data_IF_187140853652
#
_entry.id   IF_187140853652
#
_cell.length_a   1.000
_cell.length_b   1.000
_cell.length_c   1.000
_cell.angle_alpha   90.00
_cell.angle_beta   90.00
_cell.angle_gamma   90.00
#
_symmetry.space_group_name_H-M   'P 1'
#
loop_
_entity.id
_entity.type
_entity.pdbx_description
1 polymer ?
#
# COMPACT_ATOMS: atom_id res chain seq x y z
N UNK A 1 33.73 -17.19 14.69
CA UNK A 1 33.35 -16.06 13.37
C UNK A 1 32.32 -16.54 12.34
N UNK A 2 31.27 -17.39 12.93
CA UNK A 2 30.53 -17.89 11.96
C UNK A 2 29.25 -17.05 11.74
N UNK A 3 28.29 -16.26 12.54
CA UNK A 3 27.26 -15.24 12.35
C UNK A 3 27.28 -14.72 11.10
N UNK A 4 28.38 -14.06 11.45
CA UNK A 4 28.28 -12.50 9.53
C UNK A 4 28.53 -13.40 8.62
N UNK A 5 29.21 -14.08 8.48
CA UNK A 5 29.33 -15.10 7.24
C UNK A 5 27.74 -16.32 6.79
N UNK A 6 27.15 -16.50 7.96
CA UNK A 6 25.66 -16.84 7.30
C UNK A 6 24.77 -15.74 7.15
N UNK A 7 24.56 -14.48 7.75
CA UNK A 7 24.16 -13.47 7.35
C UNK A 7 24.26 -13.00 5.66
N UNK A 8 25.54 -13.35 5.51
CA UNK A 8 25.96 -12.65 4.39
C UNK A 8 25.99 -13.81 3.37
N UNK A 9 25.62 -15.04 3.70
CA UNK A 9 24.88 -16.09 2.47
C UNK A 9 23.25 -16.03 2.54
N UNK A 10 22.89 -15.75 3.48
CA UNK A 10 21.52 -15.54 3.54
C UNK A 10 21.34 -14.31 2.92
N UNK A 11 21.89 -13.61 2.50
CA UNK A 11 21.40 -11.39 1.88
C UNK A 11 21.69 -12.03 0.96
N UNK A 12 23.06 -12.72 0.37
CA UNK A 12 23.38 -13.08 -1.24
C UNK A 12 21.99 -14.54 -1.60
N UNK A 13 21.48 -14.88 -1.12
CA UNK A 13 20.29 -15.65 -1.56
C UNK A 13 19.50 -14.74 -1.99
N UNK A 14 18.51 -14.03 -0.82
CA UNK A 14 17.61 -13.02 -1.47
C UNK A 14 18.21 -12.00 -2.06
N UNK A 15 19.25 -12.09 -2.43
CA UNK A 15 19.57 -10.98 -3.45
C UNK A 15 19.08 -10.56 -4.98
N UNK A 16 18.56 -11.69 -5.07
CA UNK A 16 17.49 -11.75 -6.42
C UNK A 16 16.08 -11.40 -6.40
N UNK A 17 16.09 -11.57 -5.54
CA UNK A 17 14.16 -11.24 -4.62
C UNK A 17 14.42 -9.79 -4.45
N UNK A 18 15.18 -9.09 -3.71
CA UNK A 18 15.21 -8.21 -3.54
C UNK A 18 15.35 -6.71 -4.28
N UNK A 19 16.15 -7.19 -5.42
CA UNK A 19 16.45 -6.61 -6.97
C UNK A 19 15.20 -6.75 -7.62
N UNK A 20 14.34 -8.12 -7.95
CA UNK A 20 13.03 -7.88 -8.23
C UNK A 20 12.25 -7.19 -7.59
N UNK A 21 12.03 -6.82 -6.41
CA UNK A 21 11.15 -5.55 -5.70
C UNK A 21 11.62 -4.22 -5.97
N UNK A 22 12.80 -3.89 -6.12
CA UNK A 22 13.32 -2.94 -6.54
C UNK A 22 12.99 -2.56 -7.53
N UNK A 23 13.13 -3.38 -8.58
CA UNK A 23 12.59 -3.02 -10.28
C UNK A 23 11.09 -3.03 -10.41
N UNK A 24 10.31 -3.62 -9.73
CA UNK A 24 8.92 -3.23 -9.48
C UNK A 24 8.25 -2.15 -8.96
N UNK A 25 9.25 -1.76 -7.82
CA UNK A 25 9.25 -0.33 -7.37
C UNK A 25 9.71 0.84 -8.12
N UNK A 26 10.73 0.83 -9.07
CA UNK A 26 11.12 1.60 -9.93
C UNK A 26 10.37 1.87 -11.05
N UNK A 27 9.25 0.83 -11.37
CA UNK A 27 8.67 0.39 -12.81
C UNK A 27 7.03 1.47 -12.31
N UNK A 28 6.67 1.56 -10.28
CA UNK A 28 5.66 1.28 -10.25
C UNK A 28 5.77 3.67 -9.95
N UNK A 29 7.16 4.02 -9.73
CA UNK A 29 7.10 5.35 -10.09
C UNK A 29 7.39 6.12 -11.12
N UNK A 30 8.40 5.20 -12.19
CA UNK A 30 7.94 5.30 -13.87
C UNK A 30 6.04 5.69 -14.34
N UNK A 31 5.35 4.77 -13.71
CA UNK A 31 4.34 4.62 -14.29
C UNK A 31 3.29 6.11 -13.48
N UNK A 32 3.72 6.25 -11.97
CA UNK A 32 2.85 7.27 -11.33
C UNK A 32 3.23 8.63 -11.70
N UNK A 33 4.78 9.03 -12.64
CA UNK A 33 5.13 10.01 -13.36
C UNK A 33 4.40 10.14 -14.59
N UNK A 34 4.30 9.11 -15.54
CA UNK A 34 3.20 9.18 -16.78
C UNK A 34 2.09 9.42 -16.47
N UNK A 35 1.67 8.97 -15.28
CA UNK A 35 0.10 9.49 -14.83
C UNK A 35 0.04 10.91 -14.75
N UNK A 36 1.26 11.59 -13.94
CA UNK A 36 1.06 12.91 -14.30
C UNK A 36 1.44 13.36 -15.09
N UNK A 37 1.71 13.06 -15.78
CA UNK A 37 2.41 13.74 -17.28
C UNK A 37 0.70 13.49 -18.71
N UNK A 38 0.89 12.55 -18.66
CA UNK A 38 -0.30 11.87 -20.09
C UNK A 38 -1.71 12.42 -19.40
N UNK A 39 -2.14 12.24 -17.66
CA UNK A 39 -3.01 12.50 -17.32
C UNK A 39 -4.29 10.69 -17.37
N UNK A 40 -5.42 11.10 -16.76
CA UNK A 40 -5.74 10.21 -16.25
C UNK A 40 -6.43 9.00 -17.45
N UNK A 41 -6.86 9.70 -18.36
CA UNK A 41 -7.61 8.98 -19.32
C UNK A 41 -6.59 8.32 -20.28
N UNK A 42 -5.56 8.55 -20.57
CA UNK A 42 -4.46 8.07 -21.05
C UNK A 42 -3.77 7.02 -21.01
N UNK A 43 -3.57 6.92 -19.26
CA UNK A 43 -2.85 5.75 -18.41
C UNK A 43 -3.76 4.58 -18.02
N UNK A 44 -5.28 5.35 -17.56
CA UNK A 44 -5.80 4.58 -16.91
C UNK A 44 -7.24 3.74 -17.75
N UNK A 45 -7.25 4.30 -19.31
CA UNK A 45 -8.71 4.08 -19.93
C UNK A 45 -10.06 4.54 -18.92
N UNK A 46 -9.98 5.74 -18.29
CA UNK A 46 -11.49 6.22 -17.32
C UNK A 46 -12.15 7.14 -18.54
N UNK A 47 -13.33 6.91 -18.57
CA UNK A 47 -14.01 7.46 -19.36
C UNK A 47 -15.03 7.93 -18.44
N UNK A 48 -15.49 9.52 -19.35
CA UNK A 48 -16.42 9.88 -18.01
C UNK A 48 -17.65 9.26 -17.78
N UNK A 49 -18.22 7.81 -18.29
CA UNK A 49 -19.16 6.77 -17.92
C UNK A 49 -18.72 5.88 -16.70
N UNK A 50 -17.41 5.75 -16.66
CA UNK A 50 -16.54 5.23 -15.62
C UNK A 50 -15.25 5.87 -14.99
N UNK A 51 -16.24 6.72 -14.14
CA UNK A 51 -14.83 7.87 -13.52
C UNK A 51 -13.76 7.05 -12.14
N UNK A 52 -14.21 5.80 -11.77
CA UNK A 52 -13.45 5.54 -11.04
C UNK A 52 -12.91 3.96 -11.34
N UNK A 53 -13.42 3.35 -12.40
CA UNK A 53 -12.69 2.06 -12.96
C UNK A 53 -12.30 1.29 -12.07
N UNK A 54 -10.97 0.87 -12.58
CA UNK A 54 -10.37 -0.21 -12.20
C UNK A 54 -9.59 0.37 -10.87
N UNK A 55 -9.05 1.49 -10.99
CA UNK A 55 -7.97 1.68 -9.25
C UNK A 55 -8.77 1.85 -8.26
N UNK A 56 -9.83 2.71 -8.02
CA UNK A 56 -10.36 2.73 -7.35
C UNK A 56 -10.93 1.48 -6.69
N UNK A 57 -11.42 1.00 -7.40
CA UNK A 57 -12.34 -0.72 -7.27
C UNK A 57 -10.87 -1.30 -6.63
N UNK A 58 -9.45 -1.40 -7.54
CA UNK A 58 -8.12 -2.33 -6.35
C UNK A 58 -7.92 -1.88 -5.27
N UNK A 59 -7.82 -0.49 -5.13
CA UNK A 59 -7.48 0.32 -4.13
C UNK A 59 -8.04 0.08 -2.69
N UNK A 60 -9.62 0.49 -2.68
CA UNK A 60 -10.38 1.25 -1.78
C UNK A 60 -10.78 -0.34 -1.08
N UNK A 61 -11.29 -1.69 -2.56
CA UNK A 61 -11.69 -3.10 -2.07
C UNK A 61 -10.55 -4.00 -1.65
N UNK A 62 -9.50 -3.68 -1.96
CA UNK A 62 -8.43 -4.70 -1.10
C UNK A 62 -7.59 -4.10 -0.17
N UNK A 63 -6.82 -2.62 -0.25
CA UNK A 63 -6.16 -2.15 0.64
C UNK A 63 -6.75 -1.66 2.06
N UNK A 64 -8.02 -1.72 1.82
CA UNK A 64 -8.87 -0.79 2.54
C UNK A 64 -9.48 -2.17 3.52
N UNK A 65 -9.91 -2.86 3.29
CA UNK A 65 -10.41 -4.26 4.30
C UNK A 65 -8.78 -4.82 4.62
N UNK A 66 -8.21 -5.04 4.63
CA UNK A 66 -6.96 -5.45 4.92
C UNK A 66 -6.07 -4.43 6.11
N UNK A 67 -6.44 -2.96 5.86
CA UNK A 67 -5.68 -2.29 6.96
C UNK A 67 -7.11 -2.38 8.14
N UNK A 68 -8.55 -2.42 7.77
CA UNK A 68 -9.65 -2.32 8.63
C UNK A 68 -9.44 -3.77 9.81
N UNK A 69 -8.75 -5.32 8.99
CA UNK A 69 -8.77 -6.13 9.20
C UNK A 69 -7.60 -5.95 10.74
N UNK A 70 -6.75 -4.91 10.40
CA UNK A 70 -5.51 -4.76 11.45
C UNK A 70 -6.48 -4.36 12.41
N UNK A 71 -7.00 -3.32 12.38
CA UNK A 71 -7.75 -2.35 13.44
C UNK A 71 -9.18 -2.91 14.44
N UNK A 72 -9.65 -3.86 13.79
CA UNK A 72 -10.63 -5.18 14.38
C UNK A 72 -9.72 -5.83 15.36
N UNK A 73 -8.69 -6.84 14.62
CA UNK A 73 -7.36 -7.31 15.32
C UNK A 73 -7.09 -6.33 16.93
N UNK A 74 -6.65 -4.76 16.65
CA UNK A 74 -6.18 -4.56 17.78
C UNK A 74 -7.51 -4.28 18.81
N UNK A 75 -8.77 -3.70 18.35
CA UNK A 75 -9.83 -3.60 19.20
C UNK A 75 -9.96 -5.00 19.95
N UNK A 76 -10.54 -5.59 18.81
CA UNK A 76 -10.74 -7.30 20.04
C UNK A 76 -9.23 -7.49 21.20
N UNK A 77 -8.34 -6.95 21.14
CA UNK A 77 -7.18 -7.38 21.96
C UNK A 77 -7.11 -6.30 22.99
N UNK A 78 -7.58 -5.19 22.81
CA UNK A 78 -6.99 -4.06 23.73
C UNK A 78 -8.17 -3.47 24.70
N UNK A 79 -9.80 -3.56 23.67
CA UNK A 79 -10.92 -3.43 23.99
C UNK A 79 -11.63 -4.17 25.06
N UNK A 80 -11.54 -5.80 24.23
CA UNK A 80 -12.40 -6.82 24.55
C UNK A 80 -11.61 -8.10 25.91
N UNK A 81 -10.34 -7.76 25.28
CA UNK A 81 -9.29 -7.97 26.29
C UNK A 81 -8.94 -9.48 25.96
N UNK A 82 -8.80 -9.86 24.77
CA UNK A 82 -8.73 -11.49 24.34
C UNK A 82 -7.17 -11.43 24.05
N UNK A 83 -6.67 -12.17 25.19
CA UNK A 83 -5.33 -12.00 25.57
C UNK A 83 -4.49 -13.15 24.10
N UNK A 84 -5.01 -13.95 23.80
CA UNK A 84 -4.85 -15.52 22.53
C UNK A 84 -4.32 -14.68 21.34
N UNK A 85 -5.07 -13.28 20.39
CA UNK A 85 -4.68 -12.88 20.07
C UNK A 85 -3.33 -11.55 19.96
N UNK A 86 -3.18 -11.32 21.38
CA UNK A 86 -1.94 -10.62 21.17
C UNK A 86 -0.28 -10.92 20.89
N UNK A 87 -0.34 -11.92 20.30
CA UNK A 87 0.71 -12.11 19.34
C UNK A 87 0.77 -11.99 17.75
N UNK A 88 -0.11 -11.54 17.30
CA UNK A 88 -1.09 -11.46 15.72
C UNK A 88 -1.43 -9.67 15.59
N UNK A 89 -1.49 -9.23 17.25
CA UNK A 89 -1.87 -7.59 16.88
C UNK A 89 -0.39 -6.88 16.58
N UNK A 90 0.78 -7.17 16.98
CA UNK A 90 1.82 -6.43 16.62
C UNK A 90 2.09 -6.52 15.01
N UNK A 91 1.97 -7.42 14.37
CA UNK A 91 2.06 -8.07 12.93
C UNK A 91 0.98 -7.10 11.86
N UNK A 92 -0.23 -7.17 12.93
CA UNK A 92 -1.25 -6.72 12.21
C UNK A 92 -1.57 -4.85 11.96
N UNK A 93 -0.91 -4.86 13.26
CA UNK A 93 -0.45 -3.11 13.41
C UNK A 93 0.20 -2.32 12.03
N UNK A 94 1.47 -2.85 12.48
CA UNK A 94 2.16 -2.54 11.02
C UNK A 94 1.93 -2.88 9.92
N UNK A 95 1.00 -4.23 9.61
CA UNK A 95 0.23 -4.46 8.23
C UNK A 95 -0.97 -3.31 7.76
N UNK A 96 -1.77 -2.62 8.91
CA UNK A 96 -2.84 -1.62 8.68
C UNK A 96 -1.79 -0.62 8.75
N UNK A 97 -0.53 0.13 9.30
CA UNK A 97 0.02 1.25 8.98
C UNK A 97 0.10 1.19 7.69
N UNK A 98 0.99 0.35 7.32
CA UNK A 98 1.24 0.06 5.79
C UNK A 98 0.11 0.30 4.52
N UNK A 99 -1.26 -0.62 5.19
CA UNK A 99 -2.25 -0.45 4.51
C UNK A 99 -2.83 1.01 4.39
N UNK A 100 -3.11 1.45 5.45
CA UNK A 100 -3.44 2.86 5.10
C UNK A 100 -2.37 3.98 4.74
N UNK A 101 -1.08 3.35 4.57
CA UNK A 101 -0.12 4.27 3.61
C UNK A 101 -0.14 4.17 2.45
N UNK A 102 -0.60 2.93 2.17
CA UNK A 102 -0.74 2.70 0.47
C UNK A 102 -2.24 3.36 0.10
N UNK A 103 -3.24 3.37 0.81
CA UNK A 103 -4.95 4.01 0.17
C UNK A 103 -4.39 5.59 -0.10
N UNK A 104 -3.40 5.96 0.71
CA UNK A 104 -3.43 7.52 0.68
C UNK A 104 -2.55 7.98 0.05
N UNK A 105 -1.64 7.14 -0.59
CA UNK A 105 -0.67 7.57 -1.68
C UNK A 105 -1.24 6.90 -3.10
N UNK A 106 -2.25 5.45 -2.51
CA UNK A 106 -3.29 5.79 -4.27
C UNK A 106 -4.17 6.79 -4.40
N UNK A 107 -4.85 6.87 -3.19
CA UNK A 107 -5.90 8.32 -3.52
C UNK A 107 -5.27 10.09 -4.21
N UNK A 108 -3.91 9.91 -3.73
CA UNK A 108 -3.30 10.96 -4.71
C UNK A 108 -2.93 10.81 -6.26
N UNK A 109 -2.30 9.07 -6.74
CA UNK A 109 -2.27 8.88 -7.59
C UNK A 109 -3.88 8.82 -8.45
N UNK A 110 -4.66 8.34 -7.76
CA UNK A 110 -6.29 8.21 -8.48
C UNK A 110 -6.73 9.79 -9.15
N UNK A 111 -6.07 10.56 -7.63
CA UNK A 111 -7.13 12.40 -8.23
C UNK A 111 -6.22 12.82 -9.85
N UNK A 112 -7.34 13.47 -10.67
CA UNK A 112 -6.88 13.46 -11.41
C UNK A 112 -5.81 15.30 -11.41
N UNK A 113 -6.39 16.00 -9.71
CA UNK A 113 -5.98 17.10 -9.09
C UNK A 113 -5.20 17.05 -7.68
N UNK A 114 -4.39 16.40 -7.68
CA UNK A 114 -4.29 16.08 -5.91
C UNK A 114 -4.02 17.70 -5.45
N UNK A 115 -3.29 18.62 -6.18
CA UNK A 115 -3.38 19.72 -5.36
C UNK A 115 -4.39 20.45 -4.90
N UNK A 116 -5.77 19.67 -5.69
CA UNK A 116 -6.97 20.93 -4.88
C UNK A 116 -7.99 19.99 -3.74
N UNK A 117 -7.22 18.87 -3.69
CA UNK A 117 -7.92 18.16 -2.31
C UNK A 117 -8.02 18.77 -0.95
N UNK A 118 -7.53 20.49 -1.03
CA UNK A 118 -7.88 21.16 0.34
C UNK A 118 -9.27 21.72 0.19
N UNK A 119 -10.16 22.08 -1.03
CA UNK A 119 -11.10 22.37 -1.33
C UNK A 119 -12.44 21.53 -0.75
N UNK A 120 -11.94 20.08 -0.44
CA UNK A 120 -12.49 19.44 0.29
C UNK A 120 -13.04 19.37 1.80
N UNK A 121 -12.03 20.55 2.22
CA UNK A 121 -12.16 20.40 3.57
C UNK A 121 -12.74 22.19 4.04
N UNK A 122 -12.77 23.29 2.88
CA UNK A 122 -13.10 24.83 3.40
C UNK A 122 -13.91 25.13 1.73
#
# INVERSE_FOLDING_TARGET
>A
MTAARRITNEVKGYHGFIKFLIVLVGLSVVASLARFIFGLGATTNLNDTYPWGLWISFDVVTAVPLAAGAFTLGAIVHCFGIKKLEPLVRPAIVTGFLGYSLVCVGLLLDLGQPHKGWHVLF
#
